data_IF_166381489363
#
_entry.id   IF_166381489363
#
_cell.length_a   1.000
_cell.length_b   1.000
_cell.length_c   1.000
_cell.angle_alpha   90.00
_cell.angle_beta   90.00
_cell.angle_gamma   90.00
#
_symmetry.space_group_name_H-M   'P 1'
#
loop_
_entity.id
_entity.type
_entity.pdbx_description
1 polymer ?
#
# COMPACT_ATOMS: atom_id res chain seq x y z
N UNK A 1 -7.04 -15.52 -17.22
CA UNK A 1 -8.00 -14.76 -16.33
C UNK A 1 -7.68 -13.89 -15.67
N UNK A 2 -8.05 -12.62 -15.43
CA UNK A 2 -7.78 -11.11 -15.06
C UNK A 2 -7.88 -12.01 -13.90
N UNK A 3 -6.37 -10.54 -13.13
CA UNK A 3 -6.66 -10.34 -11.57
C UNK A 3 -6.57 -9.13 -11.11
N UNK A 4 -7.34 -9.21 -10.39
CA UNK A 4 -7.29 -7.59 -9.70
C UNK A 4 -6.53 -7.41 -7.97
N UNK A 5 -5.34 -6.69 -8.28
CA UNK A 5 -4.90 -6.27 -6.91
C UNK A 5 -5.70 -4.64 -6.28
N UNK A 6 -6.10 -5.60 -5.07
CA UNK A 6 -7.31 -4.51 -4.51
C UNK A 6 -6.06 -3.81 -2.68
N UNK A 7 -5.98 -2.49 -3.10
CA UNK A 7 -4.84 -2.18 -2.38
C UNK A 7 -5.83 -1.26 -1.34
N UNK A 8 -5.62 -1.78 0.23
CA UNK A 8 -6.50 -1.42 1.24
C UNK A 8 -5.42 -0.11 1.64
N UNK A 9 -5.60 0.84 1.79
CA UNK A 9 -4.70 1.86 2.08
C UNK A 9 -5.36 2.73 2.82
N UNK A 10 -4.57 3.21 4.38
CA UNK A 10 -4.65 3.90 5.72
C UNK A 10 -5.62 4.85 5.57
N UNK A 11 -5.02 5.86 4.63
CA UNK A 11 -5.58 7.25 4.08
C UNK A 11 -6.94 7.33 4.29
N UNK A 12 -7.72 8.49 4.66
CA UNK A 12 -9.40 8.86 4.38
C UNK A 12 -9.16 9.01 2.19
N UNK A 13 -10.28 9.36 2.19
CA UNK A 13 -10.60 9.26 0.28
C UNK A 13 -10.52 10.87 0.16
N UNK A 14 -10.05 11.91 1.01
CA UNK A 14 -9.83 13.10 1.02
C UNK A 14 -8.35 13.55 0.56
N UNK A 15 -7.77 12.81 1.24
CA UNK A 15 -6.28 13.18 0.89
C UNK A 15 -5.12 12.28 -0.15
N UNK A 16 -5.77 10.97 -0.09
CA UNK A 16 -5.49 9.98 -1.82
C UNK A 16 -4.20 10.26 -1.48
N UNK A 17 -3.17 10.58 -0.67
CA UNK A 17 -1.55 10.62 -0.83
C UNK A 17 -0.77 9.21 -0.93
N UNK A 18 -1.61 8.43 -0.17
CA UNK A 18 -0.49 7.24 0.06
C UNK A 18 -0.90 6.41 -1.25
N UNK A 19 -2.03 6.44 -2.09
CA UNK A 19 -2.33 5.84 -3.50
C UNK A 19 -1.77 6.55 -4.40
N UNK A 20 -1.48 7.58 -3.95
CA UNK A 20 -0.61 7.74 -5.51
C UNK A 20 1.01 7.98 -5.50
N UNK A 21 1.66 7.97 -4.03
CA UNK A 21 2.89 7.13 -3.88
C UNK A 21 3.02 5.87 -4.35
N UNK A 22 1.83 5.19 -4.23
CA UNK A 22 1.89 3.33 -4.76
C UNK A 22 1.98 3.46 -6.37
N UNK A 23 1.00 4.26 -7.00
CA UNK A 23 0.51 4.30 -8.35
C UNK A 23 2.13 4.67 -8.93
N UNK A 24 2.24 6.19 -8.60
CA UNK A 24 3.70 6.28 -9.02
C UNK A 24 5.05 5.15 -8.66
N UNK A 25 4.93 4.59 -8.02
CA UNK A 25 5.71 3.39 -8.18
C UNK A 25 5.57 2.26 -9.28
N UNK A 26 4.15 2.02 -8.99
CA UNK A 26 3.79 0.89 -10.16
C UNK A 26 3.79 1.38 -11.20
N UNK A 27 3.53 2.57 -11.98
CA UNK A 27 3.84 3.11 -13.33
C UNK A 27 5.11 2.80 -13.92
N UNK A 28 6.20 3.32 -12.44
CA UNK A 28 7.55 3.70 -12.81
C UNK A 28 8.19 2.24 -13.20
N UNK A 29 8.28 1.60 -12.06
CA UNK A 29 8.57 0.56 -11.69
C UNK A 29 8.48 -1.12 -12.18
N UNK A 30 7.26 -1.50 -12.33
CA UNK A 30 6.53 -2.15 -12.65
C UNK A 30 5.62 -2.24 -13.85
N UNK A 31 6.39 -3.59 -14.33
CA UNK A 31 5.81 -4.29 -15.85
C UNK A 31 4.96 -5.28 -15.60
N UNK A 32 3.66 -5.38 -16.53
CA UNK A 32 2.56 -6.44 -16.38
C UNK A 32 1.54 -6.07 -17.47
N UNK A 33 0.83 -7.08 -17.63
CA UNK A 33 0.20 -7.19 -18.61
C UNK A 33 -0.80 -6.43 -18.18
N UNK A 34 -1.63 -5.16 -18.89
CA UNK A 34 -2.83 -4.40 -18.53
C UNK A 34 -3.86 -4.92 -19.07
N UNK A 35 -4.17 -5.84 -20.11
CA UNK A 35 -5.30 -6.79 -20.26
C UNK A 35 -5.57 -7.63 -18.82
N UNK A 36 -4.57 -8.14 -17.96
CA UNK A 36 -4.70 -9.66 -17.06
C UNK A 36 -4.68 -8.41 -15.75
N UNK A 37 -3.72 -7.58 -15.32
CA UNK A 37 -4.40 -7.00 -14.01
C UNK A 37 -4.96 -5.66 -14.42
N UNK A 38 -5.58 -5.67 -13.20
CA UNK A 38 -6.65 -4.22 -12.93
C UNK A 38 -6.21 -4.36 -11.47
N UNK A 39 -5.98 -2.73 -11.47
CA UNK A 39 -5.75 -2.31 -9.95
C UNK A 39 -7.36 -1.48 -9.38
N UNK A 40 -7.22 -1.58 -8.50
CA UNK A 40 -8.43 -1.21 -7.64
C UNK A 40 -7.48 -0.56 -6.22
N UNK A 41 -8.49 0.38 -5.46
CA UNK A 41 -7.95 0.58 -4.03
C UNK A 41 -8.97 1.20 -3.07
N UNK A 42 -8.97 1.00 -1.98
CA UNK A 42 -9.87 1.10 -0.87
C UNK A 42 -9.45 2.11 0.59
N UNK A 43 -10.10 2.92 0.90
CA UNK A 43 -9.50 3.76 2.10
C UNK A 43 -10.08 3.12 3.28
N UNK A 44 -9.13 2.66 4.24
CA UNK A 44 -9.54 2.57 5.74
C UNK A 44 -10.25 3.65 6.56
N UNK A 45 -9.98 4.48 6.05
CA UNK A 45 -10.39 6.08 6.77
C UNK A 45 -9.54 6.34 7.68
N UNK A 46 -8.17 5.92 8.36
CA UNK A 46 -7.61 6.49 9.29
C UNK A 46 -7.19 4.40 9.86
N UNK A 47 -5.81 5.08 10.74
CA UNK A 47 -5.14 4.70 11.46
C UNK A 47 -6.18 3.36 12.45
N UNK A 48 -6.09 2.11 12.30
CA UNK A 48 -6.74 0.92 13.10
C UNK A 48 -8.11 0.63 12.57
N UNK A 49 -8.15 1.43 11.30
CA UNK A 49 -9.78 1.12 11.06
C UNK A 49 -9.85 0.00 10.06
N UNK A 50 -8.81 -1.08 9.52
CA UNK A 50 -8.37 -2.13 8.67
C UNK A 50 -9.55 -3.22 8.84
N UNK A 51 -9.74 -3.48 10.56
CA UNK A 51 -10.40 -4.59 10.54
C UNK A 51 -11.99 -4.28 10.92
N UNK A 52 -12.50 -3.08 10.55
CA UNK A 52 -14.07 -3.00 11.29
C UNK A 52 -14.84 -3.44 10.27
N UNK A 53 -15.98 -4.18 10.60
CA UNK A 53 -16.76 -4.83 10.00
C UNK A 53 -17.50 -3.66 8.92
N UNK A 54 -17.67 -2.68 8.78
CA UNK A 54 -17.82 -1.58 7.78
C UNK A 54 -16.46 -2.04 6.91
N UNK A 55 -15.66 -1.91 6.88
CA UNK A 55 -14.29 -2.13 6.08
C UNK A 55 -14.14 -3.66 5.72
N UNK A 56 -14.24 -4.57 6.29
CA UNK A 56 -14.46 -5.81 5.77
C UNK A 56 -15.46 -6.02 4.96
N UNK A 57 -16.60 -5.39 5.00
CA UNK A 57 -18.05 -5.66 4.12
C UNK A 57 -17.29 -5.17 2.58
N UNK A 58 -16.57 -3.76 2.82
CA UNK A 58 -16.26 -2.83 1.77
C UNK A 58 -15.10 -4.03 0.65
N UNK A 59 -14.17 -4.87 1.31
CA UNK A 59 -13.37 -5.57 0.66
C UNK A 59 -14.07 -6.39 0.22
N UNK A 60 -14.82 -7.33 1.30
CA UNK A 60 -15.59 -8.76 0.51
C UNK A 60 -16.64 -8.17 -1.08
N UNK A 61 -17.54 -7.22 -0.71
CA UNK A 61 -17.78 -6.63 -1.68
C UNK A 61 -17.28 -6.42 -3.08
N UNK A 62 -16.12 -5.80 -2.84
CA UNK A 62 -14.97 -5.57 -4.40
C UNK A 62 -14.56 -6.75 -4.43
N UNK A 63 -13.92 -7.68 -3.93
CA UNK A 63 -14.17 -9.30 -4.57
C UNK A 63 -15.38 -9.93 -4.79
N UNK A 64 -16.24 -9.74 -4.47
CA UNK A 64 -17.59 -10.39 -4.88
C UNK A 64 -17.61 -9.79 -6.52
N UNK A 65 -17.89 -8.53 -6.95
CA UNK A 65 -18.01 -7.39 -7.66
C UNK A 65 -17.27 -8.21 -9.01
N UNK A 66 -15.78 -7.93 -8.53
CA UNK A 66 -14.80 -8.72 -9.55
C UNK A 66 -14.51 -9.93 -10.22
N UNK A 67 -15.45 -10.76 -9.09
CA UNK A 67 -15.32 -12.34 -9.64
C UNK A 67 -16.56 -12.06 -10.55
N UNK A 68 -17.81 -11.34 -10.28
CA UNK A 68 -18.76 -11.75 -10.87
C UNK A 68 -18.32 -11.11 -12.74
N UNK A 69 -18.09 -10.14 -12.81
CA UNK A 69 -17.56 -9.26 -13.97
C UNK A 69 -16.38 -9.89 -14.51
N UNK A 70 -15.47 -10.24 -14.28
CA UNK A 70 -14.21 -10.96 -14.96
C UNK A 70 -14.26 -12.41 -14.71
N UNK A 71 -14.64 -12.90 -13.42
CA UNK A 71 -14.48 -14.52 -13.41
C UNK A 71 -13.01 -14.83 -12.96
N UNK A 72 -12.22 -13.41 -12.72
CA UNK A 72 -10.75 -13.92 -11.93
C UNK A 72 -11.04 -13.41 -10.63
N UNK A 73 -9.61 -13.97 -9.94
CA UNK A 73 -9.09 -13.65 -8.52
C UNK A 73 -8.82 -12.36 -8.28
N UNK A 74 -9.20 -11.84 -7.09
CA UNK A 74 -9.18 -10.49 -6.24
C UNK A 74 -7.60 -10.53 -5.41
N UNK A 75 -6.77 -10.41 -5.25
CA UNK A 75 -5.66 -10.40 -4.72
C UNK A 75 -5.78 -9.17 -3.47
N UNK A 76 -5.94 -9.47 -2.29
CA UNK A 76 -5.99 -8.26 -1.19
C UNK A 76 -4.71 -7.56 -0.71
N UNK A 77 -4.31 -6.33 -0.83
CA UNK A 77 -3.01 -6.32 -0.34
C UNK A 77 -3.32 -5.15 0.72
N UNK A 78 -2.98 -4.93 1.94
CA UNK A 78 -2.78 -4.03 2.85
C UNK A 78 -1.79 -3.10 3.14
N UNK A 79 -2.19 -2.32 3.29
CA UNK A 79 -1.00 -0.98 3.25
C UNK A 79 -0.57 -0.46 4.39
N UNK A 80 0.27 -0.34 5.18
CA UNK A 80 -0.13 0.15 6.74
C UNK A 80 1.34 1.15 7.19
N UNK A 81 0.79 2.47 7.96
CA UNK A 81 2.24 2.98 8.23
C UNK A 81 2.47 2.35 9.41
N UNK A 82 4.03 2.36 9.44
CA UNK A 82 4.80 1.92 11.28
C UNK A 82 4.45 2.58 12.12
N UNK A 83 4.80 4.26 12.02
CA UNK A 83 4.51 5.26 12.59
C UNK A 83 6.14 4.97 13.57
N UNK A 84 5.85 4.96 14.67
CA UNK A 84 7.08 4.99 15.59
C UNK A 84 6.96 3.85 16.26
N UNK A 85 6.62 2.72 16.08
CA UNK A 85 7.20 1.01 16.11
C UNK A 85 8.28 0.80 17.24
N UNK A 86 9.28 1.44 16.50
CA UNK A 86 10.96 1.17 17.54
C UNK A 86 10.90 1.91 18.49
N UNK A 87 10.24 3.04 19.03
CA UNK A 87 10.08 3.95 20.36
C UNK A 87 8.59 3.45 20.83
N UNK A 88 7.66 3.82 20.05
CA UNK A 88 6.67 3.11 20.96
C UNK A 88 5.92 1.94 20.80
N UNK A 89 5.94 0.94 22.40
CA UNK A 89 5.26 -0.34 22.70
C UNK A 89 4.21 -0.74 22.04
N UNK A 90 3.44 0.40 21.89
CA UNK A 90 1.79 -0.08 21.39
C UNK A 90 2.14 0.11 19.72
N UNK A 91 2.99 0.53 19.09
CA UNK A 91 2.61 0.62 17.64
C UNK A 91 3.36 -0.30 17.54
N UNK A 92 4.21 -0.94 17.58
CA UNK A 92 4.47 -2.37 17.73
C UNK A 92 3.37 -3.34 17.53
N UNK A 93 2.65 -3.47 19.15
CA UNK A 93 1.67 -4.42 18.83
C UNK A 93 0.83 -4.34 18.33
N UNK A 94 0.59 -3.09 17.53
CA UNK A 94 -0.49 -3.10 16.57
C UNK A 94 0.08 -3.29 15.28
N UNK A 95 1.27 -3.36 14.92
CA UNK A 95 1.97 -3.83 13.23
C UNK A 95 1.80 -5.23 13.60
N UNK A 96 2.08 -5.69 14.93
CA UNK A 96 2.03 -7.45 14.97
C UNK A 96 0.31 -8.25 14.42
N UNK A 97 -0.37 -7.52 14.80
CA UNK A 97 -1.48 -7.74 15.17
C UNK A 97 -2.34 -7.16 13.52
N UNK A 98 -2.02 -6.23 12.86
CA UNK A 98 -1.92 -6.23 11.65
C UNK A 98 -1.51 -6.49 10.71
N UNK A 99 -0.15 -7.61 11.03
CA UNK A 99 0.65 -8.66 9.99
C UNK A 99 -0.50 -9.81 10.23
N UNK A 100 -0.76 -10.65 11.44
CA UNK A 100 -1.50 -11.52 11.70
C UNK A 100 -2.48 -11.74 11.16
N UNK A 101 -3.57 -10.21 11.63
CA UNK A 101 -4.72 -10.04 10.22
C UNK A 101 -5.09 -10.55 8.72
N UNK A 102 -4.12 -10.03 8.32
CA UNK A 102 -3.12 -10.48 7.11
C UNK A 102 -3.28 -11.77 6.99
N UNK A 103 -2.33 -12.17 7.46
CA UNK A 103 -2.17 -13.21 7.66
C UNK A 103 -3.03 -14.46 7.88
N UNK A 104 -3.87 -14.32 9.33
CA UNK A 104 -5.23 -15.25 8.94
C UNK A 104 -6.26 -15.08 7.75
N UNK A 105 -6.07 -14.17 6.69
CA UNK A 105 -7.14 -14.01 5.46
C UNK A 105 -6.48 -14.27 4.88
N UNK A 106 -5.51 -14.46 4.70
CA UNK A 106 -4.60 -15.01 3.31
C UNK A 106 -4.90 -13.53 2.67
N UNK A 107 -4.52 -12.68 2.91
CA UNK A 107 -4.36 -11.54 2.21
C UNK A 107 -2.83 -10.60 2.45
N UNK A 108 -2.20 -9.53 1.68
CA UNK A 108 -0.94 -9.40 1.57
C UNK A 108 -0.87 -8.43 2.10
N UNK A 109 0.77 -8.28 2.68
CA UNK A 109 0.82 -7.47 3.80
C UNK A 109 2.32 -6.66 3.80
N UNK A 110 2.08 -5.31 3.47
CA UNK A 110 2.68 -4.00 3.01
C UNK A 110 2.94 -2.99 3.95
N UNK A 111 4.20 -2.47 4.59
CA UNK A 111 4.42 -1.72 5.73
C UNK A 111 5.07 -0.67 5.11
N UNK A 112 5.05 0.44 5.54
CA UNK A 112 6.02 1.51 5.07
C UNK A 112 6.74 1.67 6.72
N UNK A 113 8.00 1.78 7.12
CA UNK A 113 8.85 2.22 8.10
C UNK A 113 8.39 3.91 8.10
N UNK A 114 8.09 3.77 9.37
CA UNK A 114 7.48 5.29 9.90
C UNK A 114 6.30 5.64 9.37
N UNK A 115 6.41 6.25 8.08
CA UNK A 115 5.13 6.78 7.00
C UNK A 115 5.43 6.65 5.49
N UNK A 116 4.56 6.26 4.41
CA UNK A 116 4.48 6.48 3.24
C UNK A 116 5.41 7.45 2.64
N UNK A 117 5.23 8.98 3.39
CA UNK A 117 6.24 9.77 2.63
C UNK A 117 7.51 9.85 3.43
N UNK A 118 8.12 9.40 4.50
CA UNK A 118 9.15 8.77 4.62
C UNK A 118 10.64 8.14 3.89
N UNK A 119 9.48 7.22 3.21
CA UNK A 119 9.78 6.14 2.43
C UNK A 119 9.82 6.41 0.77
N UNK A 120 9.14 7.60 0.99
CA UNK A 120 9.31 8.23 -0.75
C UNK A 120 10.01 9.49 -1.18
N UNK A 121 9.87 10.11 0.08
CA UNK A 121 9.76 11.22 0.19
C UNK A 121 11.43 11.65 0.42
N UNK A 122 11.64 10.35 1.68
CA UNK A 122 12.65 10.44 2.65
C UNK A 122 12.73 11.59 4.21
N UNK A 123 11.21 12.48 3.88
CA UNK A 123 11.09 12.84 5.38
C UNK A 123 9.99 13.04 5.89
N UNK A 124 9.44 13.47 6.69
CA UNK A 124 8.47 13.52 7.68
C UNK A 124 7.69 14.63 7.07
N UNK A 125 6.36 14.81 6.70
CA UNK A 125 4.97 15.69 5.93
C UNK A 125 4.41 15.73 7.19
N UNK A 126 3.97 17.38 6.83
CA UNK A 126 2.77 17.22 7.77
C UNK A 126 1.38 16.79 7.37
N UNK A 127 0.84 16.61 8.26
CA UNK A 127 -0.70 16.00 7.92
C UNK A 127 -1.70 16.64 6.40
N UNK A 128 -1.45 17.99 7.07
CA UNK A 128 -2.16 19.02 6.02
C UNK A 128 -1.35 19.56 4.91
N UNK A 129 -0.42 19.20 4.75
CA UNK A 129 0.43 18.83 3.23
C UNK A 129 0.88 17.65 2.90
N UNK A 130 0.61 16.61 3.43
CA UNK A 130 0.70 15.50 2.49
C UNK A 130 -0.25 15.25 1.34
N UNK A 131 -1.49 15.87 1.04
CA UNK A 131 -2.05 15.75 0.10
C UNK A 131 -1.08 16.49 -1.25
N UNK A 132 -0.56 17.80 -0.90
CA UNK A 132 -0.16 18.64 -1.82
C UNK A 132 1.21 18.10 -2.25
N UNK A 133 2.03 17.51 -1.38
CA UNK A 133 3.35 16.35 -1.21
C UNK A 133 3.10 15.40 -2.58
N UNK A 134 2.17 15.04 -1.90
CA UNK A 134 1.90 13.51 -3.10
C UNK A 134 1.53 13.76 -4.43
N UNK A 135 0.77 15.03 -5.42
CA UNK A 135 0.44 15.48 -6.09
C UNK A 135 1.88 15.97 -6.56
N UNK A 136 2.64 16.98 -5.87
CA UNK A 136 4.13 17.78 -6.44
C UNK A 136 5.17 16.07 -6.82
N UNK A 137 4.87 15.20 -5.62
CA UNK A 137 6.02 14.24 -5.57
C UNK A 137 5.38 13.52 -7.33
N UNK A 138 4.00 13.42 -7.64
CA UNK A 138 3.53 12.95 -9.02
C UNK A 138 3.93 14.04 -10.16
N UNK A 139 4.32 15.09 -10.12
CA UNK A 139 4.04 16.06 -11.29
C UNK A 139 5.13 16.43 -11.45
N UNK A 140 6.33 16.73 -10.53
CA UNK A 140 7.03 16.61 -11.03
C UNK A 140 7.96 15.22 -11.45
N UNK A 141 7.56 14.28 -11.09
CA UNK A 141 8.39 13.10 -11.61
C UNK A 141 9.70 12.81 -10.47
N UNK A 142 9.29 12.93 -9.37
CA UNK A 142 10.40 12.33 -8.36
C UNK A 142 10.39 11.28 -7.84
N UNK A 143 9.58 10.40 -8.35
CA UNK A 143 9.91 9.06 -8.11
C UNK A 143 10.82 8.66 -8.98
N UNK A 144 11.14 9.07 -9.68
CA UNK A 144 12.93 9.06 -10.49
C UNK A 144 13.87 8.84 -9.49
N UNK A 145 14.10 10.20 -7.99
CA UNK A 145 14.96 9.88 -7.12
C UNK A 145 14.81 9.17 -6.27
N UNK A 146 13.80 8.02 -6.18
CA UNK A 146 13.42 6.99 -5.21
C UNK A 146 14.72 6.17 -5.65
N UNK A 147 14.77 5.18 -4.60
CA UNK A 147 15.78 4.52 -4.69
C UNK A 147 15.06 3.05 -4.77
N UNK A 148 14.95 2.01 -5.71
CA UNK A 148 14.35 0.74 -6.03
C UNK A 148 14.45 -0.20 -4.95
N UNK A 149 15.73 -0.12 -4.48
CA UNK A 149 15.76 -1.15 -3.35
C UNK A 149 15.41 -1.07 -1.81
N UNK A 150 14.93 0.38 -1.55
CA UNK A 150 14.45 0.81 -0.60
C UNK A 150 12.71 0.00 -0.55
N UNK A 151 12.28 -0.32 -1.60
CA UNK A 151 11.15 -0.90 -1.56
C UNK A 151 11.47 -2.76 -1.30
N UNK A 152 12.67 -2.89 -1.23
CA UNK A 152 12.42 -4.59 -1.43
C UNK A 152 13.40 -4.57 0.21
N UNK A 153 12.59 -4.11 1.03
CA UNK A 153 12.61 -4.25 2.61
C UNK A 153 12.31 -5.59 3.37
N UNK A 154 13.18 -6.54 3.80
CA UNK A 154 12.89 -7.30 4.43
C UNK A 154 12.73 -7.60 5.78
N UNK A 155 13.33 -6.55 6.45
CA UNK A 155 13.18 -6.25 7.75
C UNK A 155 12.55 -4.99 8.30
N UNK A 156 11.85 -4.36 8.88
CA UNK A 156 11.80 -2.81 9.29
C UNK A 156 12.52 -2.58 9.49
N UNK A 157 12.91 -0.73 9.21
CA UNK A 157 14.28 0.10 8.86
C UNK A 157 13.59 1.43 8.17
N UNK A 158 13.89 2.45 9.09
CA UNK A 158 13.08 3.70 8.40
C UNK A 158 13.85 4.11 7.55
N UNK A 159 12.87 4.83 6.79
CA UNK A 159 12.18 4.83 5.07
C UNK A 159 12.79 3.53 4.22
N UNK A 160 12.31 2.28 4.73
CA UNK A 160 11.84 1.30 3.99
C UNK A 160 11.03 0.77 3.81
N UNK A 161 10.43 -0.13 2.99
CA UNK A 161 9.27 -0.98 2.69
C UNK A 161 9.27 -1.87 1.94
N UNK A 162 8.33 -2.98 2.23
CA UNK A 162 8.21 -4.38 1.63
C UNK A 162 7.70 -4.70 0.38
N UNK A 163 6.87 -3.35 -0.11
CA UNK A 163 5.88 -2.82 -1.29
C UNK A 163 6.36 -3.87 -2.95
N UNK A 164 7.70 -3.40 -3.13
CA UNK A 164 7.90 -4.07 -4.41
C UNK A 164 8.24 -5.95 -4.01
N UNK A 165 9.07 -6.47 -2.74
CA UNK A 165 8.85 -8.05 -2.45
C UNK A 165 7.39 -8.35 -2.72
N UNK A 166 6.59 -7.59 -2.57
CA UNK A 166 4.78 -7.86 -2.48
C UNK A 166 4.47 -7.96 -4.10
N UNK A 167 4.70 -6.70 -4.54
CA UNK A 167 3.92 -6.66 -6.10
C UNK A 167 4.95 -7.83 -6.56
N UNK A 168 6.06 -7.89 -6.53
CA UNK A 168 6.66 -9.64 -7.60
C UNK A 168 6.47 -10.47 -7.39
N UNK A 169 5.28 -10.67 -6.68
CA UNK A 169 4.61 -11.92 -6.78
C UNK A 169 3.24 -12.35 -8.01
N UNK A 170 3.23 -10.57 -8.20
CA UNK A 170 2.06 -10.69 -9.32
C UNK A 170 2.48 -9.76 -10.72
N UNK A 171 3.55 -9.10 -10.51
CA UNK A 171 4.25 -8.62 -11.74
C UNK A 171 5.76 -8.43 -11.69
N UNK A 172 6.50 -7.71 -12.88
CA UNK A 172 7.64 -7.95 -12.76
C UNK A 172 7.88 -6.47 -11.88
N UNK A 173 8.97 -6.02 -11.66
CA UNK A 173 9.77 -4.71 -10.56
C UNK A 173 10.84 -4.63 -11.27
N UNK A 174 11.22 -3.99 -11.70
CA UNK A 174 12.69 -3.53 -12.40
C UNK A 174 13.15 -2.69 -11.06
N UNK A 175 14.41 -3.09 -11.36
CA UNK A 175 15.53 -2.41 -9.87
C UNK A 175 16.61 -1.40 -10.43
#
# INVERSE_FOLDING_TARGET
MGRQLLFCVETDKQCNSDWIYIKNFIDTYCTYDKAEIRFEKLYMGGKGKYNTPKFERMVQKKISDYKKIAKGDTVVIYCFDCDDYDIEPRDKDRIEAEEQYCRDKGFEFVWFCKDIERVFVGQKVPDDEKKKTAEEYSKKELITTLKPEKMHGTKFKNGVSNLANVLERYMTVMN
#
